data_IF_339359022386
#
_entry.id   IF_339359022386
#
_cell.length_a   1.000
_cell.length_b   1.000
_cell.length_c   1.000
_cell.angle_alpha   90.00
_cell.angle_beta   90.00
_cell.angle_gamma   90.00
#
_symmetry.space_group_name_H-M   'P 1'
#
loop_
_entity.id
_entity.type
_entity.pdbx_description
1 polymer ?
#
# COMPACT_ATOMS: atom_id res chain seq x y z
N UNK A 1 8.91 -5.28 12.47
CA UNK A 1 8.90 -4.30 13.69
C UNK A 1 9.99 -4.82 14.61
N UNK A 2 10.74 -5.31 14.73
CA UNK A 2 12.19 -5.41 15.40
C UNK A 2 11.58 -4.51 16.90
N UNK A 3 11.44 -5.00 17.98
CA UNK A 3 11.36 -4.73 19.47
C UNK A 3 9.90 -4.47 20.02
N UNK A 4 9.11 -4.75 19.20
CA UNK A 4 7.43 -4.66 19.28
C UNK A 4 7.05 -6.34 19.79
N UNK A 5 6.48 -6.10 20.70
CA UNK A 5 5.37 -7.14 20.89
C UNK A 5 4.74 -7.58 19.29
N UNK A 6 5.00 -8.70 19.39
CA UNK A 6 3.24 -9.75 18.12
C UNK A 6 2.55 -9.53 18.26
N UNK A 7 1.23 -8.84 19.45
CA UNK A 7 0.57 -8.81 19.42
C UNK A 7 0.00 -7.49 19.25
N UNK A 8 0.64 -6.48 19.60
CA UNK A 8 0.93 -5.19 19.76
C UNK A 8 1.19 -5.10 18.28
N UNK A 9 1.84 -5.62 17.75
CA UNK A 9 2.46 -5.26 16.15
C UNK A 9 1.13 -5.72 15.63
N UNK A 10 0.13 -6.74 15.66
CA UNK A 10 -0.58 -7.01 15.15
C UNK A 10 -2.25 -5.97 14.99
N UNK A 11 -1.87 -5.38 16.32
CA UNK A 11 -3.03 -4.13 16.47
C UNK A 11 -2.91 -3.12 16.09
N UNK A 12 -1.87 -2.55 15.70
CA UNK A 12 -1.55 -1.79 15.15
C UNK A 12 -2.12 -1.73 13.39
N UNK A 13 -1.39 -2.99 12.94
CA UNK A 13 -1.81 -3.49 11.34
C UNK A 13 -3.48 -2.91 11.45
N UNK A 14 -3.93 -3.99 12.57
CA UNK A 14 -5.61 -3.69 12.54
C UNK A 14 -6.13 -2.66 12.49
N UNK A 15 -5.73 -1.45 13.18
CA UNK A 15 -6.02 -0.09 13.27
C UNK A 15 -5.69 0.44 12.17
N UNK A 16 -4.27 0.63 11.54
CA UNK A 16 -4.27 0.81 10.14
C UNK A 16 -4.96 0.52 9.02
N UNK A 17 -5.05 -0.79 8.54
CA UNK A 17 -5.96 -1.73 7.75
C UNK A 17 -7.45 -2.47 7.47
N UNK A 18 -7.72 -2.04 8.91
CA UNK A 18 -8.79 -2.87 9.07
C UNK A 18 -10.07 -1.67 10.27
N UNK A 19 -9.07 -0.89 10.70
CA UNK A 19 -9.86 0.20 11.59
C UNK A 19 -10.17 -0.07 12.60
N UNK A 20 -9.37 -1.21 12.92
CA UNK A 20 -10.30 -1.86 14.26
C UNK A 20 -9.45 -1.02 15.51
N UNK A 21 -9.90 -0.43 16.22
CA UNK A 21 -9.62 0.32 17.89
C UNK A 21 -8.76 -0.52 18.39
N UNK A 22 -8.09 -0.02 19.39
CA UNK A 22 -7.14 -1.00 20.43
C UNK A 22 -7.34 -0.51 21.56
N UNK A 23 -8.34 -1.62 22.06
CA UNK A 23 -9.20 -1.27 23.18
C UNK A 23 -8.05 -0.21 24.52
N UNK A 24 -8.87 0.69 24.91
CA UNK A 24 -8.08 1.57 25.66
C UNK A 24 -6.43 2.41 25.37
N UNK A 25 -6.00 2.63 24.32
CA UNK A 25 -5.18 3.16 23.24
C UNK A 25 -5.05 3.54 22.34
N UNK A 26 -5.90 3.21 21.32
CA UNK A 26 -6.19 3.85 20.01
C UNK A 26 -7.80 3.97 19.45
N UNK A 27 -7.63 4.66 18.79
CA UNK A 27 -8.97 4.35 18.41
C UNK A 27 -8.88 5.21 16.58
N UNK A 28 -9.98 4.79 15.70
CA UNK A 28 -9.75 4.89 14.41
C UNK A 28 -10.45 6.48 14.41
N UNK A 29 -9.99 7.54 13.85
CA UNK A 29 -10.90 8.87 13.92
C UNK A 29 -12.13 8.97 13.91
N UNK A 30 -13.23 9.49 14.79
CA UNK A 30 -14.52 9.68 14.44
C UNK A 30 -15.17 10.25 13.52
N UNK A 31 -14.22 11.66 13.08
CA UNK A 31 -14.92 12.62 12.33
C UNK A 31 -14.26 11.77 11.22
N UNK A 32 -14.52 12.49 9.46
CA UNK A 32 -13.38 12.06 8.43
C UNK A 32 -12.67 11.07 8.22
N UNK A 33 -12.73 9.95 8.87
CA UNK A 33 -12.06 9.14 8.69
C UNK A 33 -11.32 8.46 7.52
N UNK A 34 -9.90 8.55 6.80
CA UNK A 34 -9.53 7.50 5.60
C UNK A 34 -10.36 6.64 5.34
N UNK A 35 -11.07 6.48 4.89
CA UNK A 35 -11.71 4.57 4.15
C UNK A 35 -10.88 3.92 3.48
N UNK A 36 -9.79 4.42 2.82
CA UNK A 36 -9.04 3.90 2.14
C UNK A 36 -7.75 3.56 2.26
N UNK A 37 -6.50 2.97 2.17
CA UNK A 37 -5.11 2.79 2.06
C UNK A 37 -4.85 2.80 0.47
N UNK A 38 -3.90 3.64 0.16
CA UNK A 38 -3.94 3.77 -1.46
C UNK A 38 -2.73 3.27 -1.93
N UNK A 39 -2.75 2.24 -2.86
CA UNK A 39 -1.59 1.50 -3.24
C UNK A 39 -0.43 2.17 -4.00
N UNK A 40 0.33 2.83 -4.82
CA UNK A 40 1.21 3.21 -5.17
C UNK A 40 2.28 2.44 -6.00
N UNK A 41 2.92 2.61 -6.86
CA UNK A 41 3.73 1.68 -7.98
C UNK A 41 5.05 2.68 -7.89
N UNK A 42 6.05 2.27 -7.62
CA UNK A 42 6.92 3.32 -7.64
C UNK A 42 9.03 2.57 -8.91
N UNK A 43 9.55 3.20 -9.02
CA UNK A 43 10.66 3.16 -9.71
C UNK A 43 12.18 2.41 -8.73
N UNK A 44 11.88 3.38 -8.00
CA UNK A 44 12.79 2.99 -7.08
C UNK A 44 11.92 2.96 -5.22
N UNK A 45 12.94 2.85 -3.87
CA UNK A 45 12.89 2.96 -3.34
C UNK A 45 12.05 4.28 -2.24
N UNK A 46 11.12 4.22 -2.55
CA UNK A 46 10.35 5.42 -1.93
C UNK A 46 10.59 5.82 -0.27
N UNK A 47 10.87 4.79 0.93
CA UNK A 47 11.07 5.37 2.19
C UNK A 47 11.00 6.70 2.76
N UNK A 48 12.21 7.00 2.12
CA UNK A 48 13.04 7.82 2.45
C UNK A 48 11.94 9.76 2.53
N UNK A 49 10.58 9.36 1.94
CA UNK A 49 10.28 10.34 1.21
C UNK A 49 8.57 9.75 1.69
N UNK A 50 7.63 10.32 0.42
CA UNK A 50 6.58 10.61 0.40
C UNK A 50 5.79 9.46 -0.52
N UNK A 51 4.79 9.29 -0.54
CA UNK A 51 3.90 8.81 -1.67
C UNK A 51 3.97 9.17 -3.12
N UNK A 52 4.69 10.19 -3.16
CA UNK A 52 4.99 11.25 -4.37
C UNK A 52 6.79 10.39 -4.86
N UNK A 53 7.54 9.79 -4.10
CA UNK A 53 8.91 9.61 -4.03
C UNK A 53 9.26 8.41 -4.85
N UNK A 54 9.79 8.67 -6.12
CA UNK A 54 9.72 7.86 -7.26
C UNK A 54 8.78 7.04 -7.60
N UNK A 55 7.68 7.79 -7.38
CA UNK A 55 6.30 6.97 -8.19
C UNK A 55 6.07 6.94 -9.79
N UNK A 56 5.62 6.04 -9.62
CA UNK A 56 5.26 5.87 -11.27
C UNK A 56 4.44 6.76 -12.14
N UNK A 57 5.37 7.27 -13.34
CA UNK A 57 4.32 8.31 -13.99
C UNK A 57 4.68 7.90 -15.43
N UNK A 58 3.97 6.60 -16.02
CA UNK A 58 3.77 5.95 -17.09
C UNK A 58 1.98 6.87 -17.37
N UNK A 59 1.32 6.73 -18.69
CA UNK A 59 0.14 7.69 -18.94
C UNK A 59 -0.89 6.93 -18.38
N UNK A 60 -1.74 7.38 -17.92
CA UNK A 60 -2.74 6.90 -17.08
C UNK A 60 -2.59 6.69 -15.75
N UNK A 61 -1.52 6.41 -15.10
CA UNK A 61 -1.10 5.93 -13.75
C UNK A 61 -1.95 6.80 -13.09
N UNK A 62 -2.90 5.93 -11.80
CA UNK A 62 -3.43 6.32 -10.62
C UNK A 62 -3.01 5.31 -9.58
N UNK A 63 -3.16 5.77 -8.20
CA UNK A 63 -3.10 5.21 -6.82
C UNK A 63 -4.62 4.20 -6.77
N UNK A 64 -4.19 2.94 -6.59
CA UNK A 64 -5.37 2.06 -5.98
C UNK A 64 -5.74 2.14 -5.02
N UNK A 65 -6.78 2.59 -4.37
CA UNK A 65 -7.79 2.63 -3.19
C UNK A 65 -8.00 1.25 -2.67
N UNK A 66 -7.60 0.89 -1.33
CA UNK A 66 -7.90 -0.40 -0.46
C UNK A 66 -8.88 0.56 0.67
N UNK A 67 -10.47 -0.74 0.73
CA UNK A 67 -10.63 -0.33 1.82
C UNK A 67 -10.12 -0.58 3.03
N UNK A 68 -10.29 -0.06 3.59
CA UNK A 68 -9.77 -0.06 5.51
C UNK A 68 -10.98 -1.13 6.37
N UNK A 69 -10.77 -2.59 5.75
CA UNK A 69 -11.57 -3.23 6.14
C UNK A 69 -11.23 -4.81 6.08
N UNK A 70 -11.61 -5.89 6.63
CA UNK A 70 -11.17 -7.35 6.48
C UNK A 70 -11.49 -7.98 4.85
N UNK A 71 -12.28 -7.43 4.29
CA UNK A 71 -12.37 -7.60 2.94
C UNK A 71 -11.48 -6.95 1.90
N UNK A 72 -10.64 -5.91 2.72
CA UNK A 72 -9.53 -5.33 1.44
C UNK A 72 -8.11 -5.85 2.60
N UNK A 73 -8.24 -5.97 3.48
CA UNK A 73 -6.64 -6.51 3.79
C UNK A 73 -7.39 -7.77 4.89
N UNK A 74 -5.67 -8.51 4.73
CA UNK A 74 -5.39 -10.01 5.54
C UNK A 74 -4.42 -8.95 6.85
N UNK A 75 -4.58 -9.10 7.75
CA UNK A 75 -3.83 -8.33 8.88
C UNK A 75 -3.15 -9.89 9.57
N UNK A 76 -2.08 -9.88 9.69
CA UNK A 76 -1.28 -11.04 10.38
C UNK A 76 -0.46 -10.36 11.25
N UNK A 77 0.56 -10.60 12.44
CA UNK A 77 1.24 -10.24 13.83
C UNK A 77 2.27 -9.10 12.83
N UNK A 78 2.88 -9.51 11.36
CA UNK A 78 3.37 -8.52 11.39
C UNK A 78 3.85 -8.37 9.61
N UNK A 79 2.85 -8.94 8.87
CA UNK A 79 2.77 -8.89 7.41
C UNK A 79 0.89 -8.55 7.39
N UNK A 80 0.78 -7.37 6.54
CA UNK A 80 -0.27 -7.03 5.71
C UNK A 80 -0.47 -7.49 3.76
N UNK A 81 -1.25 -8.29 4.08
CA UNK A 81 -1.76 -8.54 2.32
C UNK A 81 -2.94 -8.45 1.96
N UNK A 82 -3.19 -7.96 0.80
CA UNK A 82 -4.60 -7.40 -0.16
C UNK A 82 -5.19 -8.89 0.15
N UNK A 83 -6.67 -9.11 0.04
CA UNK A 83 -7.66 -10.00 0.12
C UNK A 83 -7.94 -10.12 -1.38
N UNK A 84 -7.39 -8.96 -2.38
CA UNK A 84 -8.01 -9.76 -4.22
C UNK A 84 -6.44 -9.34 -4.47
N UNK A 85 -6.70 -9.21 -5.99
CA UNK A 85 -5.25 -8.86 -6.72
C UNK A 85 -5.71 -7.24 -7.08
N UNK A 86 -4.52 -6.19 -7.03
CA UNK A 86 -4.78 -4.84 -7.24
C UNK A 86 -4.60 -4.48 -8.55
N UNK A 87 -5.32 -4.02 -9.36
CA UNK A 87 -5.00 -3.75 -10.70
C UNK A 87 -4.89 -2.49 -10.69
N UNK A 88 -4.19 -1.60 -11.25
CA UNK A 88 -4.08 0.02 -11.79
C UNK A 88 -4.27 -0.01 -12.64
N UNK A 89 -4.81 1.32 -13.72
CA UNK A 89 -5.04 1.54 -14.62
C UNK A 89 -3.98 0.78 -15.66
N UNK A 90 -4.87 0.67 -17.19
CA UNK A 90 -3.95 0.01 -18.11
C UNK A 90 -2.80 1.40 -18.43
N UNK A 91 -1.57 1.18 -19.30
CA UNK A 91 -0.94 2.04 -18.98
C UNK A 91 -1.34 2.67 -20.98
N UNK A 92 -1.09 3.69 -21.16
CA UNK A 92 -1.70 4.24 -22.28
C UNK A 92 -0.34 5.01 -23.37
N UNK A 93 0.25 5.26 -22.18
CA UNK A 93 1.40 5.65 -22.96
C UNK A 93 3.32 5.18 -22.03
N UNK A 94 4.33 5.81 -22.00
CA UNK A 94 5.70 5.47 -20.99
C UNK A 94 5.66 4.26 -21.19
N UNK A 95 7.22 4.27 -20.58
CA UNK A 95 7.52 2.62 -20.16
C UNK A 95 8.62 2.90 -19.12
N UNK A 96 8.67 2.28 -17.83
CA UNK A 96 9.10 2.26 -16.91
C UNK A 96 9.04 0.68 -16.19
N UNK A 97 10.14 0.46 -15.04
CA UNK A 97 9.89 -0.85 -14.11
C UNK A 97 9.29 -0.19 -13.12
N UNK A 98 8.66 -0.97 -12.20
CA UNK A 98 7.81 -1.20 -10.95
C UNK A 98 8.64 -1.86 -10.28
N UNK A 99 9.67 -1.43 -9.37
CA UNK A 99 10.20 -2.08 -8.38
C UNK A 99 9.90 -2.35 -6.95
N UNK A 100 9.01 -1.16 -6.33
CA UNK A 100 8.01 -1.47 -5.49
C UNK A 100 7.29 -0.64 -5.30
N UNK A 101 5.84 -1.30 -4.12
CA UNK A 101 4.94 -1.05 -3.80
C UNK A 101 5.13 0.34 -2.64
N UNK A 102 4.15 1.51 -2.93
CA UNK A 102 3.97 1.93 -1.52
C UNK A 102 2.34 1.83 -0.93
N UNK A 103 2.01 1.58 0.56
CA UNK A 103 0.62 2.17 0.92
C UNK A 103 0.48 3.49 1.52
N UNK A 104 0.01 3.74 1.78
CA UNK A 104 -0.41 5.54 2.02
C UNK A 104 -1.32 5.96 1.55
N UNK A 105 -1.59 7.25 2.03
CA UNK A 105 -2.56 8.09 2.86
C UNK A 105 -3.54 8.30 2.03
N UNK A 106 -3.06 8.65 0.89
CA UNK A 106 -4.21 9.92 -0.43
C UNK A 106 -3.94 9.02 -2.05
N UNK A 107 -4.73 9.56 -2.72
CA UNK A 107 -4.99 9.04 -4.04
C UNK A 107 -4.09 9.88 -4.85
N UNK A 108 -3.18 10.62 -4.30
CA UNK A 108 -2.52 11.59 -5.29
C UNK A 108 -1.54 12.64 -4.05
N UNK A 109 -0.71 13.18 -4.70
CA UNK A 109 0.44 14.27 -4.02
C UNK A 109 1.11 13.66 -2.88
N UNK A 110 1.79 14.53 -2.71
CA UNK A 110 3.28 14.43 -1.44
C UNK A 110 2.49 14.30 -0.32
N UNK A 111 1.71 12.55 -0.46
CA UNK A 111 1.47 12.79 0.96
C UNK A 111 1.68 11.32 2.04
N UNK A 112 1.88 11.07 3.36
CA UNK A 112 2.28 10.12 3.90
C UNK A 112 2.07 8.49 3.44
N UNK A 113 3.28 8.20 3.52
CA UNK A 113 3.38 6.71 2.88
C UNK A 113 4.67 6.09 4.63
N UNK A 114 2.73 5.18 4.76
CA UNK A 114 2.95 4.31 5.34
C UNK A 114 3.67 3.25 5.20
N UNK A 115 4.09 2.67 4.30
CA UNK A 115 4.88 1.71 4.43
C UNK A 115 5.48 1.27 3.11
N UNK A 116 6.26 0.75 2.24
CA UNK A 116 6.61 0.54 1.15
C UNK A 116 7.82 -1.03 1.49
N UNK A 117 7.55 -1.68 0.46
CA UNK A 117 8.43 -2.59 -0.07
C UNK A 117 8.94 -3.34 -1.44
N UNK A 118 9.49 -4.23 -1.98
CA UNK A 118 9.98 -4.14 -3.39
C UNK A 118 9.12 -5.29 -3.58
N UNK A 119 8.43 -5.31 -4.99
CA UNK A 119 8.01 -6.11 -5.47
C UNK A 119 8.77 -7.25 -6.57
N UNK A 120 8.71 -8.62 -6.36
CA UNK A 120 9.28 -9.49 -6.75
C UNK A 120 8.69 -10.63 -7.54
N UNK A 121 7.84 -10.78 -8.89
CA UNK A 121 9.26 -10.04 -10.35
C UNK A 121 8.89 -8.69 -9.97
N UNK A 122 9.54 -7.94 -10.42
CA UNK A 122 9.31 -6.37 -10.94
C UNK A 122 8.77 -6.12 -11.81
N UNK A 123 7.67 -4.83 -12.11
CA UNK A 123 6.31 -5.12 -13.13
C UNK A 123 7.09 -4.42 -14.36
N UNK A 124 7.40 -4.73 -15.42
CA UNK A 124 7.53 -4.01 -16.63
C UNK A 124 6.27 -3.13 -17.04
N UNK A 125 6.64 -2.42 -16.90
CA UNK A 125 4.78 -1.47 -18.06
C UNK A 125 5.58 -0.45 -19.13
N UNK A 126 4.36 -0.73 -20.02
CA UNK A 126 4.35 -0.12 -21.70
C UNK A 126 3.10 -0.34 -22.18
N UNK A 127 2.97 0.11 -22.91
CA UNK A 127 1.71 0.48 -23.21
C UNK A 127 0.59 -0.84 -23.88
N UNK A 128 -0.76 -0.66 -23.31
CA UNK A 128 -1.48 -1.48 -23.50
C UNK A 128 -0.89 -2.64 -22.32
N UNK A 129 -0.08 -2.96 -21.08
CA UNK A 129 0.25 -3.65 -20.07
C UNK A 129 -0.78 -3.11 -18.62
N UNK A 130 -1.61 -3.70 -17.99
CA UNK A 130 -2.18 -3.52 -16.70
C UNK A 130 -1.48 -3.85 -15.74
N UNK A 131 -0.84 -2.96 -15.15
CA UNK A 131 -0.20 -3.69 -13.83
C UNK A 131 -0.84 -4.23 -12.71
N UNK A 132 -0.17 -4.94 -12.13
CA UNK A 132 -0.91 -5.84 -11.48
C UNK A 132 -0.12 -6.09 -9.83
N UNK A 133 -0.33 -5.85 -8.52
CA UNK A 133 -0.53 -6.54 -7.15
C UNK A 133 -1.28 -7.38 -7.07
N UNK A 134 -0.81 -8.99 -7.14
CA UNK A 134 -1.52 -9.72 -6.50
C UNK A 134 -1.70 -9.79 -4.63
N UNK A 135 -1.70 -10.79 -4.47
CA UNK A 135 -2.37 -11.50 -2.91
C UNK A 135 -1.12 -12.43 -2.80
N UNK A 136 0.31 -12.70 -3.64
CA UNK A 136 0.81 -13.41 -2.77
C UNK A 136 1.96 -12.23 -2.78
N UNK A 137 1.96 -10.74 -3.33
CA UNK A 137 2.87 -9.76 -2.92
C UNK A 137 2.41 -9.63 -1.20
N UNK A 138 3.42 -10.23 -0.19
CA UNK A 138 3.54 -9.55 1.19
C UNK A 138 4.31 -8.48 1.56
N UNK A 139 3.44 -7.60 2.03
CA UNK A 139 4.26 -6.69 2.70
C UNK A 139 4.88 -6.75 4.48
N UNK A 140 6.03 -7.08 3.99
CA UNK A 140 6.75 -7.03 5.64
C UNK A 140 7.08 -6.19 5.89
N UNK A 141 6.77 -5.49 7.29
CA UNK A 141 7.32 -5.29 8.09
C UNK A 141 8.39 -5.71 8.70
N UNK A 142 9.66 -5.11 8.38
CA UNK A 142 10.81 -4.63 9.22
C UNK A 142 11.14 -4.08 10.12
#
# INVERSE_FOLDING_TARGET
MTGTNPTFAGDLLALIFNATTIANIAINATSSPITNVYVSLHTADPTSGTQATSEAAYTSYARVGVARTSGGWTVSTNTVVPVATISFPAATGGTETESYAGLGQSASGSTLLFFAGAISPTIAVSNGVTPQLSTSSTLTLS
#
